data_IF_417843034529
#
_entry.id   IF_417843034529
#
_cell.length_a   1.000
_cell.length_b   1.000
_cell.length_c   1.000
_cell.angle_alpha   90.00
_cell.angle_beta   90.00
_cell.angle_gamma   90.00
#
_symmetry.space_group_name_H-M   'P 1'
#
loop_
_entity.id
_entity.type
_entity.pdbx_description
1 polymer ?
#
# COMPACT_ATOMS: atom_id res chain seq x y z
N UNK A 1 -13.62 -29.00 1.45
CA UNK A 1 -12.46 -29.05 1.42
C UNK A 1 -11.98 -27.23 1.29
N UNK A 2 -13.09 -26.38 0.75
CA UNK A 2 -13.22 -24.82 0.87
C UNK A 2 -12.69 -24.29 1.99
N UNK A 3 -13.94 -24.57 2.87
CA UNK A 3 -13.71 -23.89 4.15
C UNK A 3 -11.82 -23.94 5.12
N UNK A 4 -11.54 -24.52 5.07
CA UNK A 4 -10.10 -24.58 5.07
C UNK A 4 -8.92 -24.08 4.59
N UNK A 5 -9.54 -23.98 3.04
CA UNK A 5 -8.78 -22.66 2.60
C UNK A 5 -8.92 -20.95 2.92
N UNK A 6 -9.92 -21.04 3.62
CA UNK A 6 -10.45 -19.45 4.18
C UNK A 6 -9.57 -18.56 4.41
N UNK A 7 -8.73 -19.58 5.54
CA UNK A 7 -7.97 -18.91 5.97
C UNK A 7 -6.70 -18.39 5.74
N UNK A 8 -6.24 -19.50 4.57
CA UNK A 8 -5.38 -19.39 3.35
C UNK A 8 -5.48 -17.90 2.82
N UNK A 9 -6.36 -17.81 2.16
CA UNK A 9 -6.95 -16.99 1.20
C UNK A 9 -6.89 -15.72 2.04
N UNK A 10 -7.30 -15.09 3.22
CA UNK A 10 -7.64 -14.67 3.97
C UNK A 10 -5.91 -13.49 4.21
N UNK A 11 -5.37 -14.42 4.38
CA UNK A 11 -3.54 -13.92 4.43
C UNK A 11 -3.02 -13.58 2.91
N UNK A 12 -3.44 -14.27 2.36
CA UNK A 12 -3.18 -14.26 0.47
C UNK A 12 -3.67 -12.95 0.42
N UNK A 13 -5.04 -12.59 0.29
CA UNK A 13 -5.48 -11.40 0.35
C UNK A 13 -5.02 -10.10 1.32
N UNK A 14 -4.66 -10.46 2.47
CA UNK A 14 -3.87 -9.37 3.09
C UNK A 14 -2.87 -8.92 2.75
N UNK A 15 -1.82 -9.95 2.51
CA UNK A 15 -0.59 -9.30 2.05
C UNK A 15 -0.51 -8.82 -0.15
N UNK A 16 -1.59 -9.22 -0.86
CA UNK A 16 -2.03 -8.75 -1.98
C UNK A 16 -2.33 -6.98 -1.62
N UNK A 17 -3.00 -7.08 -0.54
CA UNK A 17 -3.70 -5.60 -0.46
C UNK A 17 -2.53 -4.51 0.44
N UNK A 18 -1.84 -4.88 0.94
CA UNK A 18 -0.46 -4.51 1.03
C UNK A 18 0.38 -3.95 0.20
N UNK A 19 0.91 -4.79 -0.88
CA UNK A 19 1.66 -4.88 -2.04
C UNK A 19 0.87 -3.63 -2.68
N UNK A 20 -0.22 -4.20 -2.79
CA UNK A 20 -0.75 -2.76 -3.46
C UNK A 20 -0.60 -1.38 -3.21
N UNK A 21 -0.58 -1.04 -2.24
CA UNK A 21 -0.19 0.47 -1.98
C UNK A 21 1.78 0.58 -2.04
N UNK A 22 2.31 -0.18 -2.11
CA UNK A 22 3.92 -0.28 -2.68
C UNK A 22 3.77 -0.09 -3.71
N UNK A 23 2.90 0.20 -4.42
CA UNK A 23 3.24 -0.09 -6.22
C UNK A 23 3.77 1.05 -6.63
N UNK A 24 5.28 0.98 -6.98
CA UNK A 24 5.66 2.10 -8.13
C UNK A 24 6.47 1.96 -9.16
N UNK A 25 6.28 0.93 -9.47
CA UNK A 25 6.70 1.20 -11.23
C UNK A 25 6.36 0.75 -11.69
N UNK A 26 4.52 0.36 -12.05
CA UNK A 26 3.80 0.15 -12.45
C UNK A 26 2.83 1.78 -13.45
N UNK A 27 2.76 2.66 -12.29
CA UNK A 27 2.25 3.78 -12.54
C UNK A 27 3.61 4.91 -12.79
N UNK A 28 4.79 4.58 -12.61
CA UNK A 28 5.68 5.21 -12.94
C UNK A 28 6.17 5.02 -14.53
N UNK A 29 6.25 3.89 -14.37
CA UNK A 29 6.47 3.47 -16.50
C UNK A 29 5.12 4.06 -17.29
N UNK A 30 4.57 4.17 -16.43
CA UNK A 30 3.01 3.98 -18.03
C UNK A 30 2.47 5.70 -18.01
N UNK A 31 3.31 6.60 -16.78
CA UNK A 31 2.35 7.76 -16.76
C UNK A 31 3.18 8.32 -16.13
N UNK A 32 4.31 8.51 -15.32
CA UNK A 32 5.33 9.20 -15.02
C UNK A 32 4.35 9.45 -13.84
N UNK A 33 3.13 9.53 -13.50
CA UNK A 33 2.28 10.39 -12.86
C UNK A 33 1.64 11.39 -13.70
N UNK A 34 1.70 11.36 -14.50
CA UNK A 34 0.74 12.55 -15.45
C UNK A 34 -1.01 12.15 -15.85
N UNK A 35 -1.72 13.23 -16.66
CA UNK A 35 -1.25 14.47 -16.68
C UNK A 35 -1.99 15.43 -15.63
N UNK A 36 -0.56 16.42 -15.47
CA UNK A 36 -0.57 17.24 -14.25
C UNK A 36 -0.80 17.17 -12.38
N UNK A 37 -0.02 15.78 -12.86
CA UNK A 37 -0.17 15.14 -11.39
C UNK A 37 -1.88 14.30 -10.80
N UNK A 38 -1.99 14.18 -11.66
CA UNK A 38 -3.66 13.06 -11.47
C UNK A 38 -3.66 11.80 -11.37
N UNK A 39 -2.05 11.54 -11.54
CA UNK A 39 -2.00 9.71 -11.34
C UNK A 39 -0.95 9.62 -10.91
N UNK A 40 -0.52 10.79 -9.89
CA UNK A 40 0.70 10.54 -8.86
C UNK A 40 0.25 9.95 -7.65
N UNK A 41 0.62 8.58 -7.50
CA UNK A 41 1.01 7.86 -6.37
C UNK A 41 2.03 8.48 -5.05
N UNK A 42 1.70 8.23 -4.09
CA UNK A 42 2.63 8.64 -3.00
C UNK A 42 3.85 7.74 -3.21
N UNK A 43 4.07 7.29 -3.15
CA UNK A 43 5.32 6.19 -3.77
C UNK A 43 6.29 6.94 -4.58
N UNK A 44 4.99 7.79 -5.75
CA UNK A 44 5.89 7.89 -7.20
C UNK A 44 6.37 9.37 -6.33
N UNK A 45 6.08 10.54 -5.29
CA UNK A 45 6.24 11.86 -4.73
C UNK A 45 7.80 11.32 -3.98
N UNK A 46 7.43 10.76 -3.42
CA UNK A 46 8.94 9.60 -2.56
C UNK A 46 10.44 9.75 -3.15
N UNK A 47 9.66 9.33 -4.53
CA UNK A 47 11.59 8.61 -5.05
C UNK A 47 11.59 10.22 -5.86
N UNK A 48 10.80 10.69 -6.24
CA UNK A 48 10.53 12.14 -6.63
C UNK A 48 11.93 13.35 -5.50
N UNK A 49 11.23 13.08 -4.46
CA UNK A 49 11.97 13.65 -3.42
C UNK A 49 13.18 12.83 -2.96
N UNK A 50 13.19 12.03 -3.24
CA UNK A 50 14.64 11.02 -2.30
C UNK A 50 15.90 10.79 -3.28
N UNK A 51 15.33 10.46 -4.66
CA UNK A 51 16.14 10.55 -5.49
C UNK A 51 16.59 11.82 -6.87
N UNK A 52 15.25 12.62 -7.24
CA UNK A 52 15.60 13.82 -7.79
C UNK A 52 15.35 14.88 -6.89
N UNK A 53 15.08 15.39 -5.81
CA UNK A 53 15.51 16.72 -5.18
C UNK A 53 16.60 16.36 -3.83
N UNK A 54 17.40 14.92 -4.11
CA UNK A 54 18.06 14.41 -2.89
C UNK A 54 17.83 15.12 -1.51
N UNK A 55 16.45 15.36 -1.31
CA UNK A 55 16.31 15.55 -0.09
C UNK A 55 15.61 14.32 1.02
N UNK A 56 16.31 13.63 1.11
CA UNK A 56 16.36 12.69 1.93
C UNK A 56 15.87 12.44 3.57
N UNK A 57 15.84 13.77 3.81
CA UNK A 57 15.23 13.97 5.35
C UNK A 57 13.54 13.97 4.94
N UNK A 58 13.21 14.99 4.34
CA UNK A 58 11.88 14.97 4.13
C UNK A 58 11.01 13.71 3.21
N UNK A 59 11.83 12.93 2.19
CA UNK A 59 11.54 11.54 2.13
C UNK A 59 11.43 10.67 3.15
N UNK A 60 12.08 10.72 4.30
CA UNK A 60 12.35 9.64 5.14
C UNK A 60 10.93 9.45 6.20
N UNK A 61 10.53 11.06 6.54
CA UNK A 61 9.62 11.69 7.29
C UNK A 61 7.94 10.95 6.82
N UNK A 62 7.95 11.37 5.28
CA UNK A 62 6.70 11.00 4.56
C UNK A 62 6.65 9.67 4.30
N UNK A 63 7.94 8.86 4.19
CA UNK A 63 8.00 7.00 4.14
C UNK A 63 7.51 6.27 5.46
N UNK A 64 7.56 7.02 6.32
CA UNK A 64 7.55 6.59 7.52
C UNK A 64 5.41 6.86 7.86
N UNK A 65 5.10 8.53 7.84
CA UNK A 65 3.73 8.31 7.60
C UNK A 65 3.28 7.74 6.84
N UNK A 66 3.61 7.21 5.58
CA UNK A 66 2.78 6.24 4.42
C UNK A 66 2.47 5.10 5.01
N UNK A 67 3.76 4.71 5.95
CA UNK A 67 4.07 3.02 6.56
C UNK A 67 2.64 2.85 7.72
N UNK A 68 2.75 4.06 8.34
CA UNK A 68 1.62 4.14 9.25
C UNK A 68 0.32 3.89 8.81
N UNK A 69 0.10 5.14 7.88
CA UNK A 69 -1.06 4.83 7.09
C UNK A 69 -1.37 2.79 6.55
N UNK A 70 -0.13 2.72 5.72
CA UNK A 70 -0.54 1.65 5.58
C UNK A 70 -1.16 -0.02 6.79
N UNK A 71 0.03 0.59 7.64
CA UNK A 71 -0.39 -0.42 8.87
C UNK A 71 -1.72 -0.42 9.52
N UNK A 72 -2.21 1.42 9.46
CA UNK A 72 -3.50 1.13 10.24
C UNK A 72 -4.85 0.59 9.14
N UNK A 73 -4.42 0.65 8.21
CA UNK A 73 -5.49 -0.11 7.17
C UNK A 73 -5.27 -1.68 7.11
N UNK A 74 -4.06 -1.90 6.61
CA UNK A 74 -4.30 -3.46 7.52
C UNK A 74 -4.71 -4.24 8.29
N UNK A 75 -4.26 -3.19 9.24
CA UNK A 75 -5.01 -3.34 10.99
C UNK A 75 -6.26 -3.59 10.64
N UNK A 76 -7.27 -2.49 10.27
CA UNK A 76 -8.51 -2.44 9.72
C UNK A 76 -9.00 -3.58 9.22
N UNK A 77 -8.16 -3.98 8.13
CA UNK A 77 -8.98 -4.85 7.11
C UNK A 77 -8.54 -6.02 7.97
N UNK A 78 -7.57 -6.33 8.40
CA UNK A 78 -7.69 -8.12 9.58
C UNK A 78 -8.80 -7.77 10.65
N UNK A 79 -8.92 -6.79 11.26
CA UNK A 79 -10.07 -6.88 12.26
C UNK A 79 -11.13 -6.98 11.55
N UNK A 80 -11.54 -6.27 10.67
CA UNK A 80 -12.97 -6.12 10.08
C UNK A 80 -13.42 -7.83 9.23
N UNK A 81 -12.24 -8.32 8.66
CA UNK A 81 -12.44 -9.92 8.02
C UNK A 81 -12.43 -10.98 8.99
N UNK A 82 -11.68 -10.57 10.46
CA UNK A 82 -11.77 -11.76 11.20
C UNK A 82 -13.23 -11.72 11.75
N UNK A 83 -13.60 -10.24 12.29
CA UNK A 83 -14.83 -9.93 13.06
C UNK A 83 -16.51 -10.74 11.70
N UNK A 84 -16.31 -10.30 10.54
CA UNK A 84 -17.35 -11.30 9.77
C UNK A 84 -16.79 -12.70 9.75
N UNK A 85 -15.89 -13.27 9.57
CA UNK A 85 -15.24 -14.49 9.79
C UNK A 85 -16.16 -15.22 11.40
N UNK A 86 -16.26 -14.51 12.27
CA UNK A 86 -17.02 -15.01 13.65
C UNK A 86 -18.10 -14.59 13.92
N UNK A 87 -18.91 -14.15 13.19
CA UNK A 87 -20.13 -13.87 12.90
C UNK A 87 -21.03 -15.33 11.91
N UNK A 88 -20.36 -16.01 10.83
CA UNK A 88 -20.29 -16.91 10.64
C UNK A 88 -20.22 -18.10 10.81
#
# INVERSE_FOLDING_TARGET
>A
QLPKMNRVLLIAVLLRFMDSFMIYTEPFVVTGGGPGNTTTFLSIDLVKLAIGEFNLGEAAAMSIVYFLIIMLLSWVFYTVMTAYDAER
#
